data_IF_513127154326
#
_entry.id   IF_513127154326
#
_cell.length_a   1.000
_cell.length_b   1.000
_cell.length_c   1.000
_cell.angle_alpha   90.00
_cell.angle_beta   90.00
_cell.angle_gamma   90.00
#
_symmetry.space_group_name_H-M   'P 1'
#
loop_
_entity.id
_entity.type
_entity.pdbx_description
1 polymer ?
#
# COMPACT_ATOMS: atom_id res chain seq x y z
N UNK A 1 -17.00 1.61 7.44
CA UNK A 1 -16.80 0.34 6.46
C UNK A 1 -15.15 0.14 6.57
N UNK A 2 -14.33 -0.07 7.15
CA UNK A 2 -12.37 -0.08 6.76
C UNK A 2 -12.20 -1.25 5.94
N UNK A 3 -12.00 -0.67 4.88
CA UNK A 3 -11.63 -1.11 3.79
C UNK A 3 -10.47 -1.78 3.98
N UNK A 4 -10.38 -3.37 3.56
CA UNK A 4 -8.99 -3.96 4.08
C UNK A 4 -8.01 -5.03 2.74
N UNK A 5 -7.38 -4.30 2.41
CA UNK A 5 -6.52 -4.53 0.75
C UNK A 5 -5.06 -5.57 1.37
N UNK A 6 -5.14 -6.63 1.36
CA UNK A 6 -4.21 -7.87 2.07
C UNK A 6 -3.75 -8.28 0.46
N UNK A 7 -2.52 -8.63 0.25
CA UNK A 7 -1.34 -9.08 -0.74
C UNK A 7 -0.58 -10.28 -0.33
N UNK A 8 -0.47 -11.39 -1.34
CA UNK A 8 -0.01 -12.69 -0.54
C UNK A 8 1.81 -12.89 -1.97
N UNK A 9 2.81 -13.02 -0.92
CA UNK A 9 3.74 -13.45 -2.33
C UNK A 9 4.15 -14.82 -1.84
N UNK A 10 4.02 -15.65 -2.43
CA UNK A 10 5.44 -17.31 -2.07
C UNK A 10 5.70 -17.08 -3.78
N UNK A 11 7.81 -17.45 -3.77
CA UNK A 11 8.04 -17.82 -5.00
C UNK A 11 8.27 -18.88 -4.82
N UNK A 12 7.54 -19.81 -5.93
CA UNK A 12 7.86 -21.14 -6.03
C UNK A 12 8.83 -20.89 -7.66
N UNK A 13 9.70 -22.14 -8.02
CA UNK A 13 10.51 -21.75 -9.43
C UNK A 13 10.04 -21.37 -10.29
N UNK A 14 11.04 -20.83 -11.28
CA UNK A 14 10.80 -20.47 -12.30
C UNK A 14 12.27 -21.13 -13.20
N UNK A 15 12.01 -22.25 -14.35
CA UNK A 15 12.69 -22.39 -15.11
C UNK A 15 13.51 -21.49 -15.40
N UNK A 16 14.64 -21.94 -16.66
CA UNK A 16 15.78 -21.36 -16.96
C UNK A 16 15.92 -20.60 -18.34
N UNK A 17 15.30 -19.49 -18.73
CA UNK A 17 15.93 -19.28 -19.73
C UNK A 17 17.41 -18.55 -20.17
N UNK A 18 18.02 -19.50 -21.40
CA UNK A 18 19.56 -19.49 -21.62
C UNK A 18 19.90 -17.97 -21.95
N UNK A 19 21.05 -17.30 -21.00
CA UNK A 19 22.24 -16.44 -21.20
C UNK A 19 23.15 -17.11 -21.05
N UNK A 20 24.37 -16.40 -22.32
CA UNK A 20 25.98 -17.62 -22.44
C UNK A 20 26.76 -16.28 -21.50
N UNK A 21 27.56 -17.22 -20.96
CA UNK A 21 28.75 -16.32 -19.81
C UNK A 21 29.30 -15.66 -20.33
N UNK A 22 29.32 -14.69 -19.13
CA UNK A 22 30.58 -13.43 -18.98
C UNK A 22 31.04 -13.83 -17.53
N UNK A 23 32.54 -13.60 -17.74
CA UNK A 23 33.58 -14.28 -16.97
C UNK A 23 33.07 -13.98 -15.21
N UNK A 24 33.66 -14.83 -14.41
CA UNK A 24 33.34 -14.49 -12.83
C UNK A 24 35.08 -14.06 -11.85
N UNK A 25 34.61 -13.09 -11.54
CA UNK A 25 36.21 -13.21 -10.60
C UNK A 25 36.00 -13.80 -8.81
N UNK A 26 36.93 -14.66 -8.58
CA UNK A 26 37.04 -15.56 -7.32
C UNK A 26 36.39 -15.35 -5.97
N UNK A 27 36.10 -16.31 -5.09
CA UNK A 27 35.83 -15.83 -4.13
C UNK A 27 36.49 -15.58 -2.21
N UNK A 28 36.27 -14.53 -1.95
CA UNK A 28 36.97 -13.87 -0.34
C UNK A 28 35.95 -15.17 0.70
N UNK A 29 36.70 -15.05 2.00
CA UNK A 29 36.29 -16.44 2.31
C UNK A 29 34.82 -15.98 3.67
N UNK A 30 34.42 -17.36 4.16
CA UNK A 30 33.22 -17.06 5.02
C UNK A 30 33.62 -17.00 6.13
N UNK A 31 32.90 -16.69 7.59
CA UNK A 31 33.04 -16.99 9.27
C UNK A 31 31.24 -16.86 9.84
N UNK A 32 31.26 -18.11 9.85
CA UNK A 32 29.98 -18.46 11.13
C UNK A 32 29.08 -17.99 11.49
N UNK A 33 27.74 -18.25 11.38
CA UNK A 33 26.65 -18.63 11.84
C UNK A 33 26.38 -17.89 13.15
N UNK A 34 24.92 -17.56 13.24
CA UNK A 34 23.81 -17.93 14.00
C UNK A 34 22.97 -18.32 13.99
N UNK A 35 22.55 -19.66 15.09
CA UNK A 35 21.07 -20.40 14.89
C UNK A 35 20.24 -20.02 15.54
N UNK A 36 19.17 -19.42 15.88
CA UNK A 36 17.83 -19.66 16.65
C UNK A 36 16.41 -19.02 15.83
N UNK A 37 15.47 -20.50 15.71
CA UNK A 37 14.38 -20.13 15.79
C UNK A 37 13.78 -19.91 17.51
N UNK A 38 13.02 -19.37 17.45
CA UNK A 38 11.94 -19.37 18.16
C UNK A 38 10.68 -18.29 18.53
N UNK A 39 9.25 -18.84 17.94
CA UNK A 39 7.61 -18.39 18.52
C UNK A 39 7.83 -16.90 18.67
N UNK A 40 6.58 -16.51 18.39
CA UNK A 40 6.64 -15.43 19.80
C UNK A 40 4.94 -14.87 18.84
N UNK A 41 3.86 -15.78 18.82
CA UNK A 41 2.63 -15.80 19.42
C UNK A 41 1.92 -15.78 20.28
N UNK A 42 1.30 -14.26 20.51
CA UNK A 42 0.60 -13.98 21.04
C UNK A 42 -0.06 -12.45 21.18
N UNK A 43 -1.28 -12.67 21.01
CA UNK A 43 -2.29 -11.81 21.58
C UNK A 43 -2.32 -10.07 20.86
N UNK A 44 -2.51 -9.90 19.49
CA UNK A 44 -2.65 -8.28 19.63
C UNK A 44 -4.26 -8.16 19.70
N UNK A 45 -4.84 -7.96 20.82
CA UNK A 45 -6.59 -7.82 21.10
C UNK A 45 -6.89 -6.50 21.21
N UNK A 46 -6.48 -5.90 19.51
CA UNK A 46 -6.93 -4.55 19.22
C UNK A 46 -8.35 -4.30 19.17
N UNK A 47 -9.21 -3.79 19.68
CA UNK A 47 -10.42 -3.89 20.43
C UNK A 47 -11.04 -2.57 19.99
N UNK A 48 -10.96 -2.79 18.63
CA UNK A 48 -12.20 -2.09 17.53
C UNK A 48 -13.21 -2.50 17.09
N UNK A 49 -14.32 -1.98 17.97
CA UNK A 49 -15.99 -1.97 18.43
C UNK A 49 -16.21 -4.04 17.61
N UNK A 50 -16.17 -4.63 18.74
CA UNK A 50 -17.07 -5.58 18.80
C UNK A 50 -17.64 -6.25 17.72
N UNK A 51 -16.76 -6.69 16.96
CA UNK A 51 -17.34 -8.14 15.97
C UNK A 51 -16.16 -8.56 15.88
N UNK A 52 -16.49 -10.24 16.33
CA UNK A 52 -16.11 -11.38 16.17
C UNK A 52 -15.72 -11.70 15.04
N UNK A 53 -13.99 -11.68 14.41
CA UNK A 53 -13.02 -11.90 13.86
C UNK A 53 -13.05 -13.24 13.00
N UNK A 54 -13.82 -14.21 13.90
CA UNK A 54 -13.93 -15.97 13.94
C UNK A 54 -14.67 -16.04 12.72
N UNK A 55 -15.52 -15.26 11.75
CA UNK A 55 -16.56 -15.21 10.58
C UNK A 55 -16.36 -15.24 9.63
N UNK A 56 -15.41 -14.66 9.27
CA UNK A 56 -15.43 -14.11 7.72
C UNK A 56 -15.46 -15.15 6.68
N UNK A 57 -16.63 -15.52 6.48
CA UNK A 57 -16.88 -16.75 5.28
C UNK A 57 -16.20 -15.44 3.92
N UNK A 58 -15.88 -15.92 2.99
CA UNK A 58 -15.60 -15.26 1.88
C UNK A 58 -16.69 -15.32 1.03
N UNK A 59 -17.84 -14.06 1.08
CA UNK A 59 -18.36 -13.40 0.52
C UNK A 59 -18.42 -12.32 0.06
N UNK A 60 -17.36 -11.33 -0.79
CA UNK A 60 -17.46 -11.40 -1.96
C UNK A 60 -16.06 -11.55 -2.23
N UNK A 61 -14.82 -11.87 -1.95
CA UNK A 61 -13.71 -12.14 -2.73
C UNK A 61 -13.55 -12.32 -3.94
N UNK A 62 -13.55 -10.92 -4.73
CA UNK A 62 -13.90 -11.30 -6.17
C UNK A 62 -12.52 -11.67 -6.75
N UNK A 63 -11.97 -12.82 -7.46
CA UNK A 63 -11.27 -13.17 -7.48
C UNK A 63 -10.91 -12.86 -9.52
N UNK A 64 -10.47 -11.84 -10.02
CA UNK A 64 -10.73 -11.50 -11.28
C UNK A 64 -9.19 -12.26 -12.40
N UNK A 65 -9.54 -13.38 -12.70
CA UNK A 65 -8.64 -13.85 -14.36
C UNK A 65 -8.57 -12.58 -15.24
N UNK A 66 -7.82 -11.89 -14.94
CA UNK A 66 -7.79 -10.95 -16.06
C UNK A 66 -7.35 -11.44 -17.82
N UNK A 67 -8.65 -11.45 -18.39
CA UNK A 67 -8.70 -11.31 -19.69
C UNK A 67 -7.90 -9.85 -19.81
N UNK A 68 -7.10 -10.13 -21.23
CA UNK A 68 -6.05 -8.96 -21.56
C UNK A 68 -7.28 -7.78 -22.62
N UNK A 69 -7.60 -6.74 -21.52
CA UNK A 69 -8.03 -5.59 -22.88
C UNK A 69 -7.21 -4.33 -21.72
N UNK A 70 -6.40 -4.24 -23.08
CA UNK A 70 -5.60 -2.28 -22.60
C UNK A 70 -6.94 -1.80 -22.94
N UNK A 71 -6.90 -0.73 -21.81
CA UNK A 71 -7.64 -0.26 -21.18
C UNK A 71 -6.75 1.31 -20.96
N UNK A 72 -7.95 1.91 -21.73
CA UNK A 72 -6.94 3.98 -21.46
C UNK A 72 -7.91 3.95 -19.89
N UNK A 73 -6.95 4.56 -18.63
CA UNK A 73 -7.38 5.38 -17.69
C UNK A 73 -8.81 6.26 -18.21
N UNK A 74 -8.86 6.54 -19.04
CA UNK A 74 -10.54 7.49 -19.32
C UNK A 74 -11.09 6.71 -18.99
N UNK A 75 -11.45 5.65 -19.25
CA UNK A 75 -12.24 5.01 -19.57
C UNK A 75 -13.78 4.71 -18.46
N UNK A 76 -12.86 5.21 -17.43
CA UNK A 76 -12.75 4.81 -15.63
C UNK A 76 -13.53 6.28 -15.24
N UNK A 77 -15.22 6.86 -16.01
CA UNK A 77 -15.65 7.76 -15.53
C UNK A 77 -15.70 8.23 -14.22
N UNK A 78 -15.54 7.60 -13.17
CA UNK A 78 -15.30 8.48 -11.79
C UNK A 78 -13.99 9.29 -11.64
N UNK A 79 -13.12 9.18 -12.42
CA UNK A 79 -12.01 10.10 -12.15
C UNK A 79 -11.84 11.80 -12.29
N UNK A 80 -11.79 12.75 -11.80
CA UNK A 80 -11.84 14.16 -12.21
C UNK A 80 -10.76 13.98 -12.83
N UNK A 81 -11.35 15.35 -14.27
CA UNK A 81 -10.43 15.57 -15.00
C UNK A 81 -9.00 16.17 -14.73
N UNK A 82 -8.71 16.81 -13.53
CA UNK A 82 -7.18 17.29 -13.01
C UNK A 82 -6.65 15.82 -12.48
N UNK A 83 -7.42 14.47 -12.15
CA UNK A 83 -6.32 13.46 -12.13
C UNK A 83 -5.81 12.59 -13.16
N UNK A 84 -6.78 12.50 -14.38
CA UNK A 84 -6.63 12.39 -15.81
C UNK A 84 -5.33 13.04 -16.27
N UNK A 85 -5.72 14.56 -16.35
CA UNK A 85 -4.35 15.36 -16.34
C UNK A 85 -2.95 14.95 -16.11
N UNK A 86 -3.05 14.80 -14.41
CA UNK A 86 -2.15 14.00 -14.55
C UNK A 86 -1.44 12.95 -14.08
N UNK A 87 -2.11 11.58 -14.53
CA UNK A 87 -2.01 10.76 -15.00
C UNK A 87 -1.01 10.76 -16.13
N UNK A 88 -1.81 11.57 -17.69
CA UNK A 88 -1.18 11.75 -18.78
C UNK A 88 0.24 12.26 -18.20
N UNK A 89 0.34 13.53 -17.60
CA UNK A 89 2.05 14.27 -17.06
C UNK A 89 2.76 12.93 -16.79
N UNK A 90 2.21 12.26 -15.87
CA UNK A 90 3.29 11.40 -15.53
C UNK A 90 3.58 9.86 -16.55
N UNK A 91 2.76 9.91 -17.79
CA UNK A 91 3.10 8.92 -18.74
C UNK A 91 2.30 7.77 -18.52
N UNK A 92 1.31 7.93 -17.72
CA UNK A 92 0.53 6.78 -17.46
C UNK A 92 -0.95 6.66 -18.18
N UNK A 93 -0.43 6.74 -19.61
CA UNK A 93 -1.11 6.62 -20.80
C UNK A 93 -2.52 5.20 -20.98
N UNK A 94 -1.76 4.22 -20.74
CA UNK A 94 -2.59 2.87 -20.64
C UNK A 94 -2.60 2.47 -19.32
N UNK A 95 -3.66 1.51 -18.97
CA UNK A 95 -3.78 0.95 -17.92
C UNK A 95 -2.79 -0.65 -17.65
N UNK A 96 -2.07 -1.05 -16.76
CA UNK A 96 -1.89 -2.77 -16.92
C UNK A 96 -3.09 -3.30 -16.65
N UNK A 97 -2.80 -4.87 -16.99
CA UNK A 97 -4.12 -5.58 -16.92
C UNK A 97 -4.16 -6.01 -15.40
N UNK A 98 -3.56 -6.06 -14.54
CA UNK A 98 -3.76 -5.67 -13.07
C UNK A 98 -4.39 -4.41 -12.64
N UNK A 99 -4.10 -3.21 -13.22
CA UNK A 99 -4.59 -1.99 -13.17
C UNK A 99 -6.38 -1.78 -13.64
N UNK A 100 -6.39 -2.33 -14.92
CA UNK A 100 -8.08 -2.98 -15.45
C UNK A 100 -8.70 -3.41 -14.86
N UNK A 101 -8.41 -4.85 -13.55
CA UNK A 101 -8.88 -5.56 -13.49
C UNK A 101 -9.39 -5.11 -11.42
N UNK A 102 -8.36 -4.30 -11.26
CA UNK A 102 -8.41 -4.34 -9.90
C UNK A 102 -9.15 -2.81 -9.96
N UNK A 103 -8.78 -1.59 -10.58
CA UNK A 103 -9.17 -0.20 -10.03
C UNK A 103 -10.63 0.20 -9.90
N UNK A 104 -11.53 -0.62 -11.10
CA UNK A 104 -12.76 -0.46 -11.38
C UNK A 104 -13.86 -0.75 -9.82
N UNK A 105 -12.81 -2.11 -9.23
CA UNK A 105 -13.77 -2.75 -8.20
C UNK A 105 -13.00 -1.81 -6.86
N UNK A 106 -11.77 -0.97 -6.86
CA UNK A 106 -11.77 -0.41 -5.74
C UNK A 106 -11.87 1.37 -5.89
N UNK A 107 -12.24 1.46 -6.98
CA UNK A 107 -12.83 2.92 -7.05
C UNK A 107 -14.30 3.16 -6.48
N UNK A 108 -15.13 1.96 -6.37
CA UNK A 108 -16.74 1.34 -6.09
C UNK A 108 -16.53 1.03 -4.27
N UNK A 109 -15.43 1.41 -4.05
CA UNK A 109 -15.24 0.97 -2.42
C UNK A 109 -15.29 -0.55 -2.13
N UNK A 110 -15.21 -1.39 -2.52
CA UNK A 110 -15.28 -2.94 -2.61
C UNK A 110 -13.84 -3.46 -2.32
N UNK A 111 -14.08 -4.01 -1.50
CA UNK A 111 -12.34 -4.96 -1.06
C UNK A 111 -12.12 -5.99 -1.87
N UNK A 112 -10.88 -5.32 -2.21
CA UNK A 112 -9.72 -5.94 -3.10
C UNK A 112 -8.82 -6.62 -2.97
N UNK A 113 -8.40 -7.95 -3.19
CA UNK A 113 -7.04 -8.97 -2.78
C UNK A 113 -5.99 -9.47 -4.76
N UNK A 114 -4.78 -8.26 -5.18
CA UNK A 114 -4.54 -8.21 -5.74
C UNK A 114 -3.02 -9.46 -6.39
N UNK A 115 -3.38 -9.84 -6.24
CA UNK A 115 -1.62 -11.16 -6.15
C UNK A 115 -1.00 -10.56 -7.79
N UNK A 116 0.14 -9.88 -7.98
CA UNK A 116 1.04 -9.57 -9.12
C UNK A 116 2.61 -9.59 -8.66
N UNK A 117 3.31 -9.65 -10.17
CA UNK A 117 4.57 -9.12 -9.89
C UNK A 117 5.18 -7.89 -9.61
N UNK A 118 6.30 -7.60 -8.76
CA UNK A 118 6.96 -6.34 -8.80
C UNK A 118 6.67 -5.47 -10.01
N UNK A 119 6.70 -4.31 -9.61
CA UNK A 119 6.27 -3.72 -11.48
C UNK A 119 5.23 -3.70 -12.19
N UNK A 120 4.51 -4.31 -11.26
CA UNK A 120 2.90 -4.50 -12.22
C UNK A 120 1.99 -3.58 -12.37
N UNK A 121 2.60 -2.06 -11.69
CA UNK A 121 1.65 -1.10 -11.25
C UNK A 121 0.73 -0.97 -10.17
N UNK A 122 0.85 -2.01 -9.19
CA UNK A 122 0.11 -1.89 -8.12
C UNK A 122 -0.18 -0.64 -7.36
N UNK A 123 1.17 -0.51 -6.65
CA UNK A 123 1.13 1.20 -6.62
C UNK A 123 -0.14 1.90 -6.71
N UNK A 124 -0.07 2.36 -8.46
CA UNK A 124 -0.69 3.23 -8.73
C UNK A 124 -2.00 2.97 -8.80
N UNK A 125 -2.83 1.46 -8.83
CA UNK A 125 -4.12 1.27 -8.76
C UNK A 125 -4.55 1.39 -7.16
N UNK A 126 -3.68 1.40 -5.96
CA UNK A 126 -4.54 1.52 -5.07
C UNK A 126 -4.22 2.88 -4.39
N UNK A 127 -3.24 3.50 -5.02
CA UNK A 127 -2.96 5.34 -5.12
C UNK A 127 -4.26 5.68 -5.71
N UNK A 128 -4.29 5.30 -6.62
CA UNK A 128 -5.61 6.01 -7.29
C UNK A 128 -6.54 5.90 -6.67
N UNK A 129 -7.14 4.90 -6.07
CA UNK A 129 -8.16 4.13 -5.34
C UNK A 129 -8.40 5.05 -3.93
N UNK A 130 -7.43 5.02 -3.41
CA UNK A 130 -7.24 5.81 -1.88
C UNK A 130 -7.28 7.13 -2.19
N UNK A 131 -6.67 7.74 -3.18
CA UNK A 131 -6.80 9.28 -3.17
C UNK A 131 -8.38 9.34 -3.63
N UNK A 132 -8.73 8.81 -4.26
CA UNK A 132 -10.44 9.14 -4.92
C UNK A 132 -11.48 9.39 -3.88
N UNK A 133 -11.11 8.67 -2.90
CA UNK A 133 -11.84 8.80 -1.19
C UNK A 133 -11.63 9.60 -0.30
N UNK A 134 -10.59 10.68 -0.72
CA UNK A 134 -9.93 11.65 0.46
C UNK A 134 -10.73 12.69 0.33
N UNK A 135 -11.03 13.26 1.72
CA UNK A 135 -12.04 14.34 1.79
C UNK A 135 -10.80 15.48 2.40
N UNK A 136 -10.51 16.36 1.31
CA UNK A 136 -9.02 17.39 1.80
C UNK A 136 -9.60 18.51 2.77
N UNK A 137 -11.09 18.54 2.71
CA UNK A 137 -11.65 19.60 3.58
C UNK A 137 -11.62 19.09 5.37
N UNK A 138 -11.23 17.82 5.64
CA UNK A 138 -10.95 17.09 6.40
C UNK A 138 -9.74 16.87 7.49
N UNK A 139 -9.34 17.66 7.93
CA UNK A 139 -7.94 17.39 9.02
C UNK A 139 -8.22 16.04 9.56
N UNK A 140 -7.80 14.88 9.36
CA UNK A 140 -8.03 13.47 9.68
C UNK A 140 -8.04 12.44 9.03
N UNK A 141 -6.82 11.40 9.75
CA UNK A 141 -6.36 10.53 9.02
C UNK A 141 -7.60 9.76 8.28
N UNK A 142 -7.94 9.16 7.03
CA UNK A 142 -8.46 8.96 6.21
C UNK A 142 -8.07 7.51 5.81
N UNK A 143 -6.54 7.44 5.53
CA UNK A 143 -6.24 6.34 4.51
C UNK A 143 -4.62 5.90 5.46
N UNK A 144 -4.55 4.43 5.70
CA UNK A 144 -3.60 3.99 5.76
C UNK A 144 -2.58 2.83 4.95
N UNK A 145 -1.57 3.41 4.82
CA UNK A 145 -0.67 2.05 4.19
C UNK A 145 0.13 1.31 5.09
N UNK A 146 0.29 0.47 5.29
CA UNK A 146 1.64 -0.38 6.01
C UNK A 146 2.39 -1.12 5.46
N UNK A 147 3.58 -0.89 5.58
CA UNK A 147 4.66 -1.23 4.80
C UNK A 147 5.85 -2.25 5.48
N UNK A 148 6.17 -3.18 4.88
CA UNK A 148 7.26 -4.12 5.74
C UNK A 148 8.26 -3.64 6.27
N UNK A 149 9.18 -2.49 4.96
CA UNK A 149 10.66 -1.70 5.30
C UNK A 149 9.63 -0.02 5.28
N UNK A 150 11.07 0.42 5.52
CA UNK A 150 11.36 1.75 5.60
C UNK A 150 11.49 2.46 4.24
N UNK A 151 12.04 1.75 3.35
CA UNK A 151 12.56 1.80 1.77
C UNK A 151 11.41 1.49 1.30
N UNK A 152 10.30 1.32 1.44
CA UNK A 152 9.21 0.75 0.45
C UNK A 152 8.08 1.61 1.24
N UNK A 153 8.57 1.63 1.95
CA UNK A 153 7.34 3.21 2.29
C UNK A 153 7.48 4.59 2.00
N UNK A 154 8.78 5.03 2.08
CA UNK A 154 9.55 5.78 1.21
C UNK A 154 9.10 5.76 -0.50
N UNK A 155 9.19 5.01 -1.05
CA UNK A 155 8.80 4.58 -1.88
C UNK A 155 7.25 4.59 -2.61
N UNK A 156 6.73 4.51 -1.96
CA UNK A 156 5.33 4.33 -1.56
C UNK A 156 4.14 5.33 -1.35
N UNK A 157 5.43 6.73 -0.57
CA UNK A 157 4.97 7.85 0.11
C UNK A 157 5.39 8.45 -1.70
N UNK A 158 6.46 8.31 -2.00
CA UNK A 158 7.00 9.20 -3.33
C UNK A 158 5.81 9.28 -4.13
N UNK A 159 5.27 7.91 -4.57
CA UNK A 159 4.62 7.81 -5.73
C UNK A 159 3.33 8.44 -5.17
N UNK A 160 2.38 8.18 -3.90
CA UNK A 160 1.15 8.96 -3.68
C UNK A 160 1.66 10.37 -4.01
N UNK A 161 2.43 10.86 -3.24
CA UNK A 161 2.71 12.28 -3.37
C UNK A 161 2.95 12.56 -5.05
N UNK A 162 3.23 11.89 -6.17
CA UNK A 162 2.96 12.48 -7.50
C UNK A 162 1.38 12.28 -8.14
N UNK A 163 1.27 11.11 -7.53
CA UNK A 163 -0.54 10.98 -7.99
C UNK A 163 -1.10 11.70 -7.44
N UNK A 164 -0.76 12.21 -5.86
CA UNK A 164 -1.53 13.52 -5.67
C UNK A 164 -1.81 14.90 -5.90
N UNK A 165 -0.15 15.21 -7.01
CA UNK A 165 -0.04 16.45 -7.45
C UNK A 165 -1.12 17.66 -7.57
N UNK A 166 -2.13 17.22 -7.77
CA UNK A 166 -2.87 17.67 -8.39
C UNK A 166 -4.61 18.03 -8.04
N UNK A 167 -4.13 17.62 -6.53
CA UNK A 167 -5.37 17.32 -5.25
C UNK A 167 -4.79 18.63 -4.31
N UNK A 168 -4.95 19.71 -4.45
CA UNK A 168 -4.89 20.72 -3.32
C UNK A 168 -5.01 20.28 -1.60
N UNK A 169 -4.44 20.55 -1.16
CA UNK A 169 -4.40 20.72 0.61
C UNK A 169 -4.19 18.76 0.93
N UNK A 170 -3.86 18.16 0.08
CA UNK A 170 -3.74 16.37 0.73
C UNK A 170 -2.34 16.26 1.60
N UNK A 171 -2.34 16.49 2.40
CA UNK A 171 -1.68 15.78 3.77
C UNK A 171 -1.05 14.62 3.53
N UNK A 172 -0.10 13.39 3.00
CA UNK A 172 0.73 12.75 2.82
C UNK A 172 2.11 12.68 3.87
N UNK A 173 1.85 11.94 5.09
CA UNK A 173 2.83 11.45 6.12
C UNK A 173 3.42 10.65 6.46
N UNK A 174 4.92 10.08 6.56
CA UNK A 174 5.59 8.70 6.56
C UNK A 174 6.01 8.35 7.87
N UNK A 175 5.56 7.58 8.73
CA UNK A 175 5.57 6.96 10.18
C UNK A 175 6.93 5.80 9.88
N UNK A 176 8.02 6.03 9.77
CA UNK A 176 8.97 5.12 9.48
C UNK A 176 9.92 4.87 10.58
N UNK A 177 10.41 4.06 11.40
CA UNK A 177 11.94 3.90 12.43
C UNK A 177 12.90 4.66 11.62
N UNK A 178 13.39 5.31 12.43
CA UNK A 178 15.23 5.87 11.98
C UNK A 178 14.99 7.58 11.81
N UNK A 179 13.73 8.20 11.87
CA UNK A 179 13.16 9.21 12.38
C UNK A 179 13.22 9.40 13.63
N UNK A 180 14.07 11.26 14.33
CA UNK A 180 13.31 10.96 15.34
C UNK A 180 11.30 11.27 15.86
N UNK A 181 11.24 10.52 17.28
CA UNK A 181 10.11 10.19 17.51
C UNK A 181 9.67 11.79 17.68
N UNK A 182 10.05 12.76 18.20
CA UNK A 182 9.68 14.18 18.25
C UNK A 182 8.98 14.63 16.74
N UNK A 183 10.23 14.95 15.93
CA UNK A 183 9.72 15.16 14.74
C UNK A 183 8.13 14.66 14.15
N UNK A 184 8.43 13.39 13.99
CA UNK A 184 7.13 12.88 13.63
C UNK A 184 5.65 13.25 14.41
N UNK A 185 5.63 13.53 15.95
CA UNK A 185 4.80 13.66 16.43
C UNK A 185 4.29 14.97 16.51
N UNK A 186 5.36 15.69 15.83
CA UNK A 186 5.36 17.22 15.64
C UNK A 186 3.76 17.41 14.60
N UNK A 187 4.99 16.99 13.44
CA UNK A 187 4.49 16.41 11.97
C UNK A 187 2.86 16.43 12.17
N UNK A 188 2.56 15.63 13.32
CA UNK A 188 1.08 14.65 13.51
C UNK A 188 0.24 15.49 14.11
N UNK A 189 0.91 16.93 14.52
CA UNK A 189 -0.34 18.06 15.31
C UNK A 189 -1.23 18.39 13.92
N UNK A 190 -1.10 18.40 12.85
CA UNK A 190 -2.01 19.05 11.92
C UNK A 190 -1.87 16.96 11.52
N UNK A 191 -3.10 16.96 11.57
CA UNK A 191 -3.38 15.17 11.13
C UNK A 191 -3.43 14.76 9.87
N UNK A 192 -2.74 14.22 9.03
CA UNK A 192 -2.44 13.81 7.69
C UNK A 192 -3.85 13.06 6.86
N UNK A 193 -4.10 13.46 6.04
CA UNK A 193 -4.91 12.42 4.89
C UNK A 193 -4.55 11.26 5.25
N UNK A 194 -2.87 10.81 4.36
CA UNK A 194 -2.78 10.00 4.64
C UNK A 194 -1.83 9.65 5.18
N UNK A 195 -1.81 8.11 6.01
CA UNK A 195 -0.08 7.74 6.41
C UNK A 195 0.21 7.00 5.74
N UNK A 196 1.36 6.45 5.76
CA UNK A 196 2.07 5.57 5.20
C UNK A 196 3.48 5.01 6.66
N UNK A 197 2.85 3.53 6.71
CA UNK A 197 3.91 3.17 8.06
C UNK A 197 4.14 1.95 7.91
N UNK A 198 5.62 1.84 8.91
CA UNK A 198 6.03 0.43 8.98
C UNK A 198 5.30 0.13 10.30
N UNK A 199 4.68 -1.20 10.55
CA UNK A 199 3.71 -1.88 11.61
C UNK A 199 4.52 -1.39 12.90
N UNK A 200 5.95 -1.25 13.51
CA UNK A 200 6.66 -1.48 14.88
C UNK A 200 5.93 0.24 14.99
N UNK A 201 6.48 0.91 13.52
CA UNK A 201 6.48 2.77 14.18
C UNK A 201 4.90 3.49 14.46
N UNK A 202 4.53 2.79 13.79
CA UNK A 202 2.48 3.41 13.83
C UNK A 202 2.16 2.62 15.26
N UNK A 203 2.55 1.27 15.76
CA UNK A 203 2.03 0.77 16.93
C UNK A 203 3.10 1.72 17.68
N UNK A 204 3.75 2.30 17.75
CA UNK A 204 4.41 2.89 19.01
C UNK A 204 3.50 4.29 19.10
N UNK A 205 3.27 5.01 17.89
CA UNK A 205 2.56 6.55 17.42
C UNK A 205 1.11 6.23 18.80
N UNK A 206 0.48 5.33 18.30
CA UNK A 206 -0.51 4.53 19.07
C UNK A 206 -0.85 4.12 20.32
N UNK A 207 0.63 3.78 20.55
CA UNK A 207 0.53 3.39 21.87
C UNK A 207 0.71 4.43 22.22
N UNK A 208 1.26 5.84 22.24
CA UNK A 208 1.43 6.94 22.77
C UNK A 208 0.14 8.17 22.38
N UNK A 209 -0.76 7.65 21.68
CA UNK A 209 -2.34 8.55 21.96
C UNK A 209 -2.00 9.94 20.72
N UNK A 210 -1.05 9.39 19.99
CA UNK A 210 -0.37 10.56 18.78
C UNK A 210 -0.61 10.67 17.56
N UNK A 211 -1.38 9.60 17.35
CA UNK A 211 -2.04 9.43 16.24
C UNK A 211 -3.46 8.39 16.53
N UNK A 212 -4.84 9.44 15.81
CA UNK A 212 -6.08 8.67 15.80
C UNK A 212 -6.14 8.05 14.78
N UNK A 213 -7.04 6.89 14.77
CA UNK A 213 -7.28 6.02 13.44
C UNK A 213 -8.70 6.17 12.90
N UNK A 214 -9.79 6.89 13.90
CA UNK A 214 -11.29 7.15 14.01
C UNK A 214 -11.80 7.01 12.66
N UNK A 215 -11.71 8.08 12.11
CA UNK A 215 -12.24 8.44 10.75
C UNK A 215 -11.02 7.50 9.62
N UNK A 216 -10.48 6.40 9.89
CA UNK A 216 -10.05 5.59 8.67
C UNK A 216 -11.07 4.74 7.76
N UNK A 217 -11.08 5.03 6.80
CA UNK A 217 -12.32 4.41 5.47
C UNK A 217 -11.05 3.27 4.87
N UNK A 218 -9.67 3.47 4.54
CA UNK A 218 -8.83 2.56 4.02
C UNK A 218 -7.84 2.22 4.60
N UNK A 219 -7.55 0.99 4.31
CA UNK A 219 -6.43 0.60 5.14
C UNK A 219 -5.50 -0.28 3.90
N UNK A 220 -4.32 -0.22 3.40
CA UNK A 220 -3.92 -0.89 2.18
C UNK A 220 -2.54 -1.66 3.30
N UNK A 221 -2.56 -2.58 2.83
CA UNK A 221 -1.34 -4.09 3.37
C UNK A 221 -0.66 -4.52 2.39
N UNK A 222 1.16 -3.29 2.66
CA UNK A 222 1.51 -3.98 1.65
C UNK A 222 2.44 -5.19 2.05
N UNK A 223 2.69 -5.95 1.10
CA UNK A 223 2.90 -7.39 1.00
C UNK A 223 2.68 -7.59 2.45
N UNK A 224 1.62 -8.72 2.35
CA UNK A 224 1.59 -9.80 3.14
C UNK A 224 2.00 -10.92 2.30
#
# INVERSE_FOLDING_TARGET
MTMLLTLLLQTRQSDPVPTDPVPVPEPIPRHSRCRTRRRMKSRLKCRIRGRDLRGYAPADCVTFTARITVTAFSTLNVLPAAQLDNLNELGYLTMTPVQAAALPAILEGRDVRVQAKTGSGKTATFGLGLLQHIDASLYKTQSLVLCPTRELADQVAAELRRLARFLPNTKILTLCGGQPFGAQRDSLQHAPHIIVATPGRLLDHLQKGTVSLDALQTLVLGRS
#
